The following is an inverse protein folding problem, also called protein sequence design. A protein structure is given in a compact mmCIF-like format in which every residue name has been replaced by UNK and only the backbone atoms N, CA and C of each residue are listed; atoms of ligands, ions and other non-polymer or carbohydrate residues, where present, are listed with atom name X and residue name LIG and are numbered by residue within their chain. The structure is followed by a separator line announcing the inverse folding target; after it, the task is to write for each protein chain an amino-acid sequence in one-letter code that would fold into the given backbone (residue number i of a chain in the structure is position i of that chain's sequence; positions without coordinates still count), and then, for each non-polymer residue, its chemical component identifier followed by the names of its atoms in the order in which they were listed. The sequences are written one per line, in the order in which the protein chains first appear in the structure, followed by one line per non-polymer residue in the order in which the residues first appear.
data_IF_993542088467
#
_entry.id   IF_993542088467
#
_cell.length_a   1.000
_cell.length_b   1.000
_cell.length_c   1.000
_cell.angle_alpha   90.00
_cell.angle_beta   90.00
_cell.angle_gamma   90.00
#
_symmetry.space_group_name_H-M   'P 1'
#
loop_
_entity.id
_entity.type
_entity.pdbx_description
1 polymer ?
#
# COMPACT_ATOMS: atom_id res chain seq x y z
N UNK A 1 15.77 -11.09 5.43
CA UNK A 1 14.75 -11.70 5.11
C UNK A 1 14.31 -9.93 4.12
N UNK A 2 14.12 -10.77 3.09
CA UNK A 2 13.82 -9.16 1.75
C UNK A 2 12.01 -9.12 2.29
N UNK A 3 12.26 -8.23 2.09
CA UNK A 3 10.72 -7.39 2.09
C UNK A 3 10.07 -7.40 0.53
N UNK A 4 9.12 -8.06 0.17
CA UNK A 4 8.65 -7.93 -0.65
C UNK A 4 8.28 -6.55 -1.42
N UNK A 5 8.58 -6.45 -2.68
CA UNK A 5 8.30 -5.05 -3.52
C UNK A 5 6.97 -5.15 -3.73
N UNK A 6 5.68 -4.69 -3.12
CA UNK A 6 4.76 -3.94 -3.56
C UNK A 6 4.27 -3.18 -4.63
N UNK A 7 3.91 -3.15 -5.33
CA UNK A 7 3.77 -2.25 -6.06
C UNK A 7 2.01 -0.99 -5.86
N UNK A 8 2.59 0.04 -5.79
CA UNK A 8 1.17 0.87 -5.19
C UNK A 8 0.75 1.27 -6.64
N UNK A 9 -0.76 0.84 -6.70
CA UNK A 9 -1.22 1.37 -7.70
C UNK A 9 -2.66 2.46 -7.89
N UNK A 10 -2.15 3.59 -8.80
CA UNK A 10 -2.35 4.85 -8.96
C UNK A 10 -4.10 4.43 -9.50
N UNK A 11 -5.34 5.50 -9.17
CA UNK A 11 -6.44 5.46 -9.75
C UNK A 11 -6.98 4.91 -11.39
N UNK A 12 -5.62 5.41 -12.31
CA UNK A 12 -6.04 5.04 -13.12
C UNK A 12 -5.69 3.37 -13.78
N UNK A 13 -4.40 2.60 -12.93
CA UNK A 13 -4.44 1.27 -12.75
C UNK A 13 -5.57 0.84 -12.23
N UNK A 14 -5.96 1.17 -11.12
CA UNK A 14 -7.27 0.55 -10.80
C UNK A 14 -8.45 0.36 -12.02
N UNK A 15 -8.82 1.13 -12.56
CA UNK A 15 -9.98 1.68 -13.06
C UNK A 15 -9.46 0.71 -14.61
N UNK A 16 -8.10 0.48 -14.59
CA UNK A 16 -7.89 -0.46 -16.45
C UNK A 16 -7.67 -1.85 -16.01
N UNK A 17 -7.57 -2.33 -14.42
CA UNK A 17 -7.31 -3.71 -13.89
C UNK A 17 -8.01 -4.41 -13.43
N UNK A 18 -8.64 -5.96 -13.88
CA UNK A 18 -9.92 -6.50 -13.05
C UNK A 18 -9.18 -7.29 -11.54
N UNK A 19 -9.40 -6.87 -10.53
CA UNK A 19 -8.51 -7.28 -9.29
C UNK A 19 -9.63 -8.23 -9.18
N UNK A 20 -9.66 -9.25 -8.30
CA UNK A 20 -10.65 -10.29 -8.19
C UNK A 20 -11.11 -10.41 -6.52
N UNK A 21 -10.05 -9.61 -5.87
CA UNK A 21 -10.15 -9.74 -4.33
C UNK A 21 -9.84 -8.59 -3.90
N UNK A 22 -10.54 -7.88 -3.44
CA UNK A 22 -9.71 -6.48 -2.94
C UNK A 22 -9.90 -6.64 -1.12
N UNK A 23 -9.15 -6.50 -0.23
CA UNK A 23 -9.34 -6.48 0.99
C UNK A 23 -8.69 -5.17 1.65
N UNK A 24 -9.72 -4.68 2.83
CA UNK A 24 -9.51 -3.27 3.61
C UNK A 24 -8.24 -3.55 4.52
N UNK A 25 -7.31 -2.61 4.51
CA UNK A 25 -6.07 -2.31 5.04
C UNK A 25 -6.15 -1.21 5.96
N UNK A 26 -5.07 -1.40 7.32
CA UNK A 26 -4.73 0.06 8.01
C UNK A 26 -3.28 0.42 7.74
N UNK A 27 -2.63 1.32 7.08
CA UNK A 27 -1.69 1.88 7.61
C UNK A 27 -1.66 1.95 9.08
N UNK A 28 -0.12 0.86 9.91
CA UNK A 28 0.28 1.34 10.86
C UNK A 28 0.86 2.16 11.37
N UNK A 29 2.24 2.35 10.25
CA UNK A 29 2.68 3.64 10.59
C UNK A 29 3.30 3.84 9.18
N UNK A 30 4.40 4.61 9.73
CA UNK A 30 5.11 4.98 8.01
C UNK A 30 6.41 5.97 8.81
N UNK A 31 7.57 5.63 8.00
CA UNK A 31 9.14 5.92 8.56
C UNK A 31 9.52 6.26 6.85
N UNK A 32 10.68 7.29 7.07
CA UNK A 32 11.59 6.65 6.37
C UNK A 32 12.51 5.96 6.98
N UNK A 33 13.70 5.54 5.71
CA UNK A 33 14.29 4.68 6.05
C UNK A 33 15.24 4.50 4.58
N UNK A 34 16.84 3.99 5.10
CA UNK A 34 17.96 4.26 4.67
C UNK A 34 17.85 3.04 3.62
N UNK A 35 18.05 3.17 2.29
CA UNK A 35 17.88 1.90 1.03
C UNK A 35 19.38 2.19 0.78
N UNK A 36 20.77 1.32 1.56
CA UNK A 36 22.04 1.48 1.01
C UNK A 36 22.29 1.04 -0.31
N UNK A 37 21.58 0.29 -0.87
CA UNK A 37 21.30 -0.12 -2.50
C UNK A 37 21.22 0.64 -3.42
N UNK A 38 20.98 1.98 -2.94
CA UNK A 38 20.42 3.10 -4.04
C UNK A 38 21.02 4.44 -3.26
N UNK A 39 21.13 4.33 -1.95
CA UNK A 39 21.92 5.93 -0.87
C UNK A 39 20.83 6.63 -0.80
N UNK A 40 19.29 6.32 -1.32
CA UNK A 40 18.51 7.30 -0.79
C UNK A 40 17.33 6.77 0.21
N UNK A 41 16.65 7.54 0.42
CA UNK A 41 16.07 7.38 1.62
C UNK A 41 14.43 6.61 0.90
N UNK A 42 13.53 5.67 1.17
CA UNK A 42 12.45 5.06 0.75
C UNK A 42 11.42 5.19 1.87
N UNK A 43 10.43 5.45 1.43
CA UNK A 43 8.97 5.79 2.57
C UNK A 43 8.75 3.96 3.42
N UNK A 44 9.16 4.13 4.06
CA UNK A 44 7.96 2.71 4.61
C UNK A 44 7.01 2.28 5.10
N UNK A 45 6.19 1.30 5.07
CA UNK A 45 4.62 1.92 5.48
C UNK A 45 4.32 -0.26 5.93
N UNK A 46 4.02 -0.22 7.23
CA UNK A 46 3.33 -1.09 7.47
C UNK A 46 2.05 -1.15 7.90
N UNK A 47 1.45 -2.10 6.83
CA UNK A 47 -0.06 -2.71 6.72
C UNK A 47 -0.60 -3.70 7.70
N UNK A 48 -1.49 -3.15 8.09
CA UNK A 48 -2.45 -4.68 8.70
C UNK A 48 -3.83 -4.77 7.54
N UNK A 49 -3.59 -5.73 7.40
CA UNK A 49 -4.80 -6.29 6.38
C UNK A 49 -5.88 -6.95 7.42
N UNK A 50 -7.30 -6.50 7.23
CA UNK A 50 -8.14 -6.93 7.92
C UNK A 50 -9.04 -8.21 7.45
N UNK A 51 -8.85 -9.59 7.39
CA UNK A 51 -9.40 -10.51 6.30
C UNK A 51 -10.99 -10.33 7.12
N UNK A 52 -12.28 -11.03 6.05
CA UNK A 52 -13.60 -11.23 6.60
C UNK A 52 -13.59 -12.06 8.18
N UNK A 53 -12.28 -13.00 7.75
CA UNK A 53 -12.66 -14.22 8.83
C UNK A 53 -12.44 -13.93 9.83
N UNK A 54 -11.97 -12.75 10.50
CA UNK A 54 -11.57 -12.05 11.44
C UNK A 54 -9.77 -12.68 11.81
N UNK A 55 -9.23 -12.71 10.85
CA UNK A 55 -7.91 -13.08 10.97
C UNK A 55 -7.15 -11.72 10.51
N UNK A 56 -5.71 -11.47 10.87
CA UNK A 56 -5.12 -10.23 10.50
C UNK A 56 -3.47 -10.53 9.74
N UNK A 57 -3.82 -9.88 8.70
CA UNK A 57 -2.04 -9.66 7.75
C UNK A 57 -1.55 -9.02 8.16
N UNK A 58 -0.23 -9.18 8.37
CA UNK A 58 0.75 -7.60 8.35
C UNK A 58 1.94 -8.09 7.10
N UNK A 59 2.22 -6.49 6.65
CA UNK A 59 3.32 -6.67 5.85
C UNK A 59 3.45 -5.34 5.85
N UNK A 60 4.72 -5.29 5.11
CA UNK A 60 5.61 -3.94 5.29
C UNK A 60 5.44 -3.66 3.17
N UNK A 61 5.62 -2.25 2.82
CA UNK A 61 6.12 -1.74 1.59
C UNK A 61 7.09 -0.74 2.06
N UNK A 62 8.00 -0.71 0.70
CA UNK A 62 8.58 0.19 0.38
C UNK A 62 8.66 0.70 -0.53
N UNK A 63 8.18 2.50 -0.25
CA UNK A 63 8.20 3.12 -2.07
C UNK A 63 9.00 3.85 -1.88
N UNK A 64 9.84 4.37 -3.43
CA UNK A 64 10.53 5.64 -3.65
C UNK A 64 9.95 6.81 -3.54
N UNK A 65 10.92 8.12 -3.60
CA UNK A 65 10.17 9.40 -3.49
C UNK A 65 9.35 9.39 -4.48
N UNK A 66 9.21 9.33 -6.04
CA UNK A 66 8.09 9.41 -6.68
C UNK A 66 6.54 8.69 -6.33
N UNK A 67 6.57 7.75 -5.61
CA UNK A 67 5.61 6.98 -5.55
C UNK A 67 5.08 7.25 -4.24
N UNK A 68 6.28 7.33 -3.38
CA UNK A 68 5.73 8.09 -1.95
C UNK A 68 5.07 9.03 -2.08
N UNK A 69 4.97 10.05 -2.66
CA UNK A 69 4.62 11.46 -2.69
C UNK A 69 3.66 11.15 -3.43
N UNK A 70 3.09 10.15 -4.73
CA UNK A 70 1.87 9.78 -5.29
C UNK A 70 0.71 9.31 -3.85
N UNK A 71 1.09 8.49 -3.02
CA UNK A 71 0.75 7.90 -2.05
C UNK A 71 0.24 9.54 -1.25
N UNK A 72 0.99 10.53 -0.64
CA UNK A 72 0.66 11.04 0.25
C UNK A 72 -0.26 11.86 -0.58
N UNK A 73 -0.09 12.19 -1.63
CA UNK A 73 -1.32 13.11 -2.26
C UNK A 73 -2.27 12.95 -2.23
N UNK A 74 -2.65 11.29 -2.77
CA UNK A 74 -4.06 10.19 -2.89
C UNK A 74 -4.52 10.38 -1.16
N UNK A 75 -4.00 10.51 -0.49
CA UNK A 75 -4.42 10.33 0.77
C UNK A 75 -4.76 12.24 1.14
N UNK A 76 -4.14 12.90 0.71
CA UNK A 76 -4.73 14.43 1.00
C UNK A 76 -3.64 14.85 2.09
N UNK A 77 -2.69 13.87 2.25
CA UNK A 77 -1.38 14.53 3.87
C UNK A 77 0.02 15.47 3.47
N UNK A 78 0.07 15.64 4.20
CA UNK A 78 1.57 16.14 3.96
C UNK A 78 2.60 15.83 5.27
N UNK A 79 2.33 14.98 6.03
CA UNK A 79 3.47 14.50 6.88
C UNK A 79 2.95 13.12 6.77
N UNK A 80 4.10 12.59 7.58
CA UNK A 80 4.41 10.84 7.12
C UNK A 80 3.22 10.05 8.66
N UNK A 81 3.26 11.16 9.75
CA UNK A 81 2.57 11.00 10.75
C UNK A 81 0.90 10.53 10.37
N UNK A 82 0.65 11.99 9.33
CA UNK A 82 -0.50 11.39 8.91
C UNK A 82 -1.38 10.36 8.38
N UNK A 83 -0.32 9.47 7.76
CA UNK A 83 -0.27 8.44 7.14
C UNK A 83 -1.04 7.41 7.78
N UNK A 84 -0.23 7.07 8.83
CA UNK A 84 -0.68 6.31 10.16
C UNK A 84 -2.39 6.38 10.29
N UNK A 85 -2.74 5.14 10.62
CA UNK A 85 -4.52 5.19 10.65
C UNK A 85 -5.47 5.19 9.20
N UNK A 86 -4.70 5.28 8.24
CA UNK A 86 -5.40 5.99 6.63
C UNK A 86 -5.76 4.11 5.83
N UNK A 87 -7.11 4.31 5.99
CA UNK A 87 -7.07 3.30 5.26
C UNK A 87 -6.52 3.19 3.91
N UNK A 88 -6.58 1.66 3.51
CA UNK A 88 -5.90 1.49 1.97
C UNK A 88 -6.83 -0.10 1.65
N UNK A 89 -6.80 -0.14 0.19
CA UNK A 89 -7.17 -1.53 0.11
C UNK A 89 -5.31 -2.55 -0.82
N UNK A 90 -5.89 -3.57 -0.01
CA UNK A 90 -4.98 -4.49 -0.55
C UNK A 90 -5.49 -5.22 -1.52
N UNK A 91 -4.86 -5.41 -2.94
CA UNK A 91 -5.07 -6.23 -4.12
C UNK A 91 -4.89 -7.63 -4.17
N UNK A 92 -5.67 -8.49 -4.42
CA UNK A 92 -5.55 -9.98 -4.19
C UNK A 92 -4.81 -10.66 -5.39
N UNK A 93 -4.18 -11.89 -6.20
CA UNK A 93 -4.70 -12.83 -7.61
C UNK A 93 -5.82 -13.73 -6.53
N UNK A 94 -6.29 -14.72 -8.05
CA UNK A 94 -7.17 -15.72 -7.78
C UNK A 94 -7.05 -16.46 -6.74
N UNK A 95 -5.54 -16.63 -6.90
CA UNK A 95 -4.89 -17.42 -5.32
C UNK A 95 -4.72 -16.95 -4.05
N UNK A 96 -5.04 -15.77 -3.65
CA UNK A 96 -5.30 -14.93 -2.49
C UNK A 96 -3.47 -14.37 -2.37
N UNK A 97 -2.43 -14.37 -3.60
CA UNK A 97 -1.85 -13.36 -2.99
C UNK A 97 -1.15 -12.56 -3.02
N UNK A 98 -0.69 -11.82 -2.34
CA UNK A 98 -1.08 -10.03 -2.59
C UNK A 98 -0.23 -9.56 -4.06
N UNK A 99 -0.66 -8.57 -4.86
CA UNK A 99 -0.24 -8.11 -5.79
C UNK A 99 0.16 -6.61 -5.70
N UNK A 100 -0.62 -6.02 -4.51
CA UNK A 100 -0.18 -4.11 -4.85
C UNK A 100 -0.92 -3.74 -3.82
N UNK A 101 -1.37 -2.24 -3.76
CA UNK A 101 -2.17 -1.87 -2.54
C UNK A 101 -2.22 -0.70 -3.55
N UNK A 102 -3.62 0.38 -2.98
CA UNK A 102 -4.01 1.33 -3.41
C UNK A 102 -4.42 2.32 -2.33
N UNK A 103 -4.13 3.76 -2.41
CA UNK A 103 -5.62 4.48 -1.87
C UNK A 103 -6.69 4.17 -2.26
N UNK A 104 -7.59 3.39 -3.31
CA UNK A 104 -8.30 3.85 -4.26
C UNK A 104 -9.07 2.59 -3.84
N UNK A 105 -10.63 2.38 -3.96
CA UNK A 105 -10.82 1.08 -4.30
C UNK A 105 -11.79 1.35 -5.46
N UNK A 106 -12.00 0.20 -6.35
CA UNK A 106 -12.77 0.20 -7.71
C UNK A 106 -14.12 0.65 -7.75
N UNK A 107 -14.68 1.64 -7.97
CA UNK A 107 -15.95 2.17 -7.85
C UNK A 107 -16.12 1.73 -9.36
N UNK A 108 -16.07 0.96 -10.34
CA UNK A 108 -16.51 0.90 -11.46
C UNK A 108 -17.20 -0.50 -11.35
N UNK A 109 -18.88 -0.37 -10.94
CA UNK A 109 -19.37 -1.35 -10.80
C UNK A 109 -20.84 -1.27 -11.28
#
# INVERSE_FOLDING_TARGET
MRIPKLCYYHKHDILDRKYRDKQEAIIRNARMVDVKSDHRQHLRIDIQINYESGEKGFLSAELKGGVASSLMDDFKVKTLQNLSGKKLYVHLDRYRKVLGFSAYLDERL
#
